data_IF_618452913618
#
_entry.id   IF_618452913618
#
_cell.length_a   1.000
_cell.length_b   1.000
_cell.length_c   1.000
_cell.angle_alpha   90.00
_cell.angle_beta   90.00
_cell.angle_gamma   90.00
#
_symmetry.space_group_name_H-M   'P 1'
#
loop_
_entity.id
_entity.type
_entity.pdbx_description
1 polymer ?
2 non-polymer ?
3 non-polymer ?
4 water ?
#
# COMPACT_ATOMS: atom_id res chain seq x y z
N UNK A 8 -5.08 -11.96 38.53
CA UNK A 8 -5.37 -13.20 37.77
C UNK A 8 -6.52 -12.98 36.79
N UNK A 9 -6.30 -13.31 35.51
CA UNK A 9 -7.30 -13.06 34.48
C UNK A 9 -8.42 -14.12 34.47
N UNK A 10 -8.15 -15.25 35.14
CA UNK A 10 -9.13 -16.33 35.31
C UNK A 10 -9.84 -16.16 36.65
N UNK A 11 -11.14 -15.91 36.61
CA UNK A 11 -11.93 -15.81 37.84
C UNK A 11 -12.43 -17.19 38.28
N UNK A 12 -12.67 -18.07 37.30
CA UNK A 12 -13.27 -19.40 37.52
C UNK A 12 -14.79 -19.34 37.66
N UNK A 13 -15.34 -18.13 37.61
CA UNK A 13 -16.80 -17.91 37.57
C UNK A 13 -17.50 -18.52 36.34
N UNK A 14 -16.69 -18.83 35.33
CA UNK A 14 -17.19 -19.42 34.11
C UNK A 14 -17.05 -20.93 34.05
N UNK A 15 -16.35 -21.52 35.01
CA UNK A 15 -16.04 -22.96 34.99
C UNK A 15 -17.25 -23.89 34.94
N UNK A 16 -18.42 -23.39 35.36
CA UNK A 16 -19.70 -24.15 35.25
C UNK A 16 -20.59 -23.78 34.03
N UNK A 17 -20.03 -23.03 33.09
CA UNK A 17 -20.69 -22.81 31.79
C UNK A 17 -21.53 -21.56 31.75
N UNK A 18 -21.41 -20.74 32.80
CA UNK A 18 -22.16 -19.50 32.84
C UNK A 18 -21.25 -18.30 32.84
N UNK A 19 -21.80 -17.18 32.42
CA UNK A 19 -21.01 -15.98 32.22
C UNK A 19 -21.87 -14.74 32.35
N UNK A 20 -21.20 -13.59 32.41
CA UNK A 20 -21.87 -12.30 32.53
C UNK A 20 -21.91 -11.60 31.16
N UNK A 21 -22.82 -10.66 31.00
CA UNK A 21 -22.83 -9.79 29.83
C UNK A 21 -22.77 -8.35 30.34
N UNK A 22 -23.19 -7.42 29.50
CA UNK A 22 -23.27 -6.03 29.90
C UNK A 22 -24.53 -5.83 30.70
N UNK A 23 -24.35 -5.37 31.93
CA UNK A 23 -25.48 -5.34 32.87
C UNK A 23 -25.46 -6.60 33.74
N UNK A 24 -26.63 -7.07 34.15
CA UNK A 24 -26.67 -7.92 35.33
C UNK A 24 -26.85 -9.37 34.93
N UNK A 25 -27.54 -9.60 33.83
CA UNK A 25 -27.85 -10.95 33.46
C UNK A 25 -26.63 -11.86 33.46
N UNK A 26 -26.77 -12.97 34.20
CA UNK A 26 -25.94 -14.15 34.07
C UNK A 26 -26.58 -15.03 32.99
N UNK A 27 -25.81 -15.34 31.95
CA UNK A 27 -26.31 -16.17 30.85
C UNK A 27 -25.44 -17.42 30.66
N UNK A 28 -26.03 -18.52 30.18
CA UNK A 28 -25.27 -19.64 29.66
C UNK A 28 -24.41 -19.24 28.45
N UNK A 29 -23.22 -19.85 28.32
CA UNK A 29 -22.30 -19.50 27.24
C UNK A 29 -22.84 -19.85 25.82
N UNK A 30 -23.77 -20.81 25.74
CA UNK A 30 -24.46 -21.09 24.45
C UNK A 30 -25.69 -20.22 24.15
N UNK A 31 -26.07 -19.34 25.08
CA UNK A 31 -27.08 -18.31 24.84
C UNK A 31 -26.80 -17.58 23.52
N UNK A 32 -27.84 -17.41 22.67
CA UNK A 32 -27.72 -16.72 21.37
C UNK A 32 -26.92 -15.42 21.41
N UNK A 33 -27.14 -14.61 22.45
CA UNK A 33 -26.40 -13.35 22.64
C UNK A 33 -24.89 -13.56 22.91
N UNK A 34 -24.57 -14.56 23.73
CA UNK A 34 -23.18 -14.90 23.98
C UNK A 34 -22.51 -15.39 22.70
N UNK A 35 -23.25 -16.13 21.86
CA UNK A 35 -22.70 -16.64 20.61
C UNK A 35 -22.42 -15.51 19.58
N UNK A 36 -23.35 -14.56 19.47
CA UNK A 36 -23.22 -13.43 18.56
C UNK A 36 -22.01 -12.57 18.93
N UNK A 37 -21.91 -12.25 20.22
CA UNK A 37 -20.74 -11.54 20.73
C UNK A 37 -19.45 -12.34 20.47
N UNK A 38 -19.51 -13.66 20.71
CA UNK A 38 -18.42 -14.58 20.35
C UNK A 38 -18.01 -14.65 18.88
N UNK A 39 -18.97 -14.71 17.96
CA UNK A 39 -18.63 -14.79 16.54
C UNK A 39 -18.03 -13.49 16.03
N UNK A 40 -18.54 -12.37 16.53
CA UNK A 40 -17.97 -11.08 16.21
C UNK A 40 -16.53 -11.01 16.75
N UNK A 41 -16.28 -11.59 17.92
CA UNK A 41 -14.94 -11.62 18.50
C UNK A 41 -13.97 -12.49 17.68
N UNK A 42 -14.48 -13.61 17.14
CA UNK A 42 -13.71 -14.48 16.25
C UNK A 42 -13.38 -13.77 14.95
N UNK A 43 -14.37 -13.07 14.36
CA UNK A 43 -14.11 -12.24 13.19
C UNK A 43 -12.92 -11.29 13.42
N UNK A 44 -12.94 -10.62 14.56
CA UNK A 44 -11.90 -9.68 14.96
C UNK A 44 -10.50 -10.32 15.05
N UNK A 45 -10.39 -11.43 15.76
CA UNK A 45 -9.19 -12.29 15.74
C UNK A 45 -8.68 -12.53 14.32
N UNK A 46 -9.57 -13.01 13.44
CA UNK A 46 -9.20 -13.23 12.07
C UNK A 46 -8.71 -11.95 11.34
N UNK A 47 -9.38 -10.81 11.56
CA UNK A 47 -8.91 -9.56 10.96
C UNK A 47 -7.45 -9.26 11.42
N UNK A 48 -7.19 -9.43 12.72
CA UNK A 48 -5.86 -9.28 13.28
C UNK A 48 -4.90 -10.23 12.60
N UNK A 49 -5.33 -11.49 12.42
CA UNK A 49 -4.51 -12.45 11.71
C UNK A 49 -4.21 -12.00 10.28
N UNK A 50 -5.27 -11.63 9.56
CA UNK A 50 -5.15 -11.10 8.20
C UNK A 50 -4.19 -9.91 8.14
N UNK A 51 -4.32 -9.01 9.13
CA UNK A 51 -3.51 -7.80 9.21
C UNK A 51 -2.02 -8.18 9.36
N UNK A 52 -1.76 -9.29 10.03
CA UNK A 52 -0.36 -9.70 10.24
C UNK A 52 0.32 -10.19 8.96
N UNK A 53 -0.45 -10.46 7.90
CA UNK A 53 0.05 -11.04 6.66
C UNK A 53 0.45 -9.94 5.64
N UNK A 54 0.16 -8.70 5.99
CA UNK A 54 0.58 -7.55 5.22
C UNK A 54 2.12 -7.47 5.09
N UNK A 55 2.57 -7.10 3.89
CA UNK A 55 3.98 -6.88 3.61
C UNK A 55 4.10 -5.56 2.86
N UNK A 56 5.29 -5.27 2.35
CA UNK A 56 5.58 -4.01 1.66
C UNK A 56 4.67 -3.68 0.45
N UNK A 57 4.13 -4.70 -0.21
CA UNK A 57 3.24 -4.50 -1.37
C UNK A 57 1.78 -4.20 -0.98
N UNK A 58 1.39 -4.59 0.24
CA UNK A 58 0.01 -4.51 0.67
C UNK A 58 -0.15 -3.58 1.86
N UNK A 59 0.95 -2.93 2.23
CA UNK A 59 0.97 -1.98 3.34
C UNK A 59 -0.21 -1.00 3.41
N UNK A 60 -0.78 -0.57 2.27
CA UNK A 60 -1.94 0.39 2.30
C UNK A 60 -3.16 -0.10 3.05
N UNK A 61 -3.36 -1.42 3.06
CA UNK A 61 -4.54 -2.01 3.62
C UNK A 61 -4.51 -2.00 5.14
N UNK A 62 -3.36 -1.64 5.70
CA UNK A 62 -3.13 -1.84 7.11
C UNK A 62 -4.01 -1.01 8.05
N UNK A 63 -4.09 0.30 7.83
CA UNK A 63 -4.86 1.17 8.73
C UNK A 63 -6.37 0.88 8.76
N UNK A 64 -6.98 0.67 7.59
CA UNK A 64 -8.41 0.39 7.55
C UNK A 64 -8.76 -0.94 8.25
N UNK A 65 -7.94 -1.97 8.04
CA UNK A 65 -8.11 -3.21 8.76
C UNK A 65 -8.02 -2.95 10.27
N UNK A 66 -7.04 -2.16 10.68
CA UNK A 66 -6.86 -1.80 12.09
C UNK A 66 -8.12 -1.07 12.59
N UNK A 67 -8.59 -0.12 11.78
CA UNK A 67 -9.85 0.59 12.02
C UNK A 67 -11.08 -0.32 12.11
N UNK A 68 -11.17 -1.27 11.18
CA UNK A 68 -12.20 -2.32 11.25
C UNK A 68 -12.22 -3.07 12.60
N UNK A 69 -11.06 -3.47 13.12
CA UNK A 69 -10.97 -4.04 14.48
C UNK A 69 -11.56 -3.18 15.62
N UNK A 70 -11.34 -1.86 15.59
CA UNK A 70 -11.97 -0.92 16.53
C UNK A 70 -13.49 -0.99 16.42
N UNK A 71 -13.98 -0.94 15.19
CA UNK A 71 -15.42 -0.95 14.92
C UNK A 71 -16.10 -2.23 15.39
N UNK A 72 -15.42 -3.35 15.19
CA UNK A 72 -15.90 -4.65 15.64
C UNK A 72 -15.98 -4.78 17.17
N UNK A 73 -15.05 -4.14 17.87
CA UNK A 73 -15.05 -4.13 19.31
C UNK A 73 -16.33 -3.47 19.80
N UNK A 74 -16.70 -2.36 19.14
CA UNK A 74 -17.93 -1.62 19.42
C UNK A 74 -19.17 -2.43 19.12
N UNK A 75 -19.15 -3.15 17.99
CA UNK A 75 -20.22 -4.06 17.63
C UNK A 75 -20.42 -5.11 18.69
N UNK A 76 -19.31 -5.66 19.19
CA UNK A 76 -19.35 -6.68 20.22
C UNK A 76 -19.98 -6.12 21.46
N UNK A 77 -19.64 -4.88 21.80
CA UNK A 77 -20.13 -4.23 23.02
C UNK A 77 -21.65 -4.10 22.99
N UNK A 78 -22.19 -3.64 21.87
CA UNK A 78 -23.62 -3.46 21.72
C UNK A 78 -24.39 -4.76 21.65
N UNK A 79 -23.78 -5.79 21.06
CA UNK A 79 -24.40 -7.11 21.05
C UNK A 79 -24.49 -7.68 22.44
N UNK A 80 -23.56 -7.32 23.32
CA UNK A 80 -23.55 -7.79 24.70
C UNK A 80 -24.53 -7.01 25.59
N UNK A 81 -25.15 -5.96 25.02
CA UNK A 81 -26.03 -5.03 25.74
C UNK A 81 -27.50 -5.26 25.40
N UNK A 82 -28.31 -5.67 26.40
CA UNK A 82 -29.77 -5.81 26.17
C UNK A 82 -30.38 -4.43 25.91
N UNK A 83 -31.34 -4.39 24.99
CA UNK A 83 -31.92 -3.12 24.53
C UNK A 83 -32.76 -2.48 25.63
N UNK A 84 -33.22 -3.30 26.57
CA UNK A 84 -34.11 -2.85 27.64
C UNK A 84 -33.32 -2.37 28.83
N UNK A 85 -32.04 -2.73 28.89
CA UNK A 85 -31.17 -2.33 30.00
C UNK A 85 -31.17 -0.81 30.22
N UNK A 86 -31.34 -0.42 31.49
CA UNK A 86 -31.52 0.97 31.93
C UNK A 86 -30.22 1.73 32.19
N UNK A 87 -29.13 1.03 32.52
CA UNK A 87 -27.86 1.67 32.86
C UNK A 87 -26.85 1.69 31.70
N UNK A 88 -27.17 1.00 30.59
CA UNK A 88 -26.23 0.87 29.46
C UNK A 88 -26.84 1.21 28.10
N UNK A 90 -26.17 1.40 24.19
CA UNK A 90 -25.71 1.23 22.77
C UNK A 90 -24.79 2.35 22.31
N UNK A 91 -23.53 2.01 21.97
CA UNK A 91 -22.56 3.00 21.51
C UNK A 91 -22.32 3.00 19.99
N UNK A 92 -22.76 1.97 19.28
CA UNK A 92 -22.46 1.87 17.83
C UNK A 92 -23.50 2.53 16.93
N UNK A 93 -23.05 3.48 16.10
CA UNK A 93 -23.91 4.07 15.05
C UNK A 93 -23.35 3.74 13.66
N UNK A 94 -24.20 3.24 12.77
CA UNK A 94 -23.71 2.67 11.51
C UNK A 94 -23.33 3.66 10.39
N UNK A 95 -23.88 4.87 10.43
CA UNK A 95 -23.83 5.77 9.27
C UNK A 95 -22.44 6.07 8.74
N UNK A 96 -21.57 6.59 9.61
CA UNK A 96 -20.21 6.96 9.21
C UNK A 96 -19.36 5.73 8.85
N UNK A 97 -19.32 4.71 9.74
CA UNK A 97 -18.60 3.46 9.42
C UNK A 97 -19.00 2.81 8.09
N UNK A 98 -20.31 2.68 7.85
CA UNK A 98 -20.83 2.00 6.64
C UNK A 98 -20.55 2.80 5.35
N UNK A 99 -20.67 4.12 5.42
CA UNK A 99 -20.43 4.97 4.27
C UNK A 99 -18.95 4.86 3.90
N UNK A 100 -18.12 4.77 4.94
CA UNK A 100 -16.68 4.62 4.84
C UNK A 100 -16.34 3.30 4.18
N UNK A 101 -17.08 2.26 4.54
CA UNK A 101 -16.96 0.97 3.87
C UNK A 101 -17.40 1.09 2.43
N UNK A 102 -18.49 1.80 2.19
CA UNK A 102 -19.05 1.95 0.84
C UNK A 102 -18.10 2.69 -0.09
N UNK A 103 -17.37 3.66 0.44
CA UNK A 103 -16.37 4.38 -0.36
C UNK A 103 -15.27 3.43 -0.84
N UNK A 104 -14.76 2.61 0.08
CA UNK A 104 -13.71 1.64 -0.23
C UNK A 104 -14.17 0.55 -1.16
N UNK A 105 -15.41 0.10 -0.99
CA UNK A 105 -16.00 -0.86 -1.94
C UNK A 105 -16.03 -0.33 -3.39
N UNK A 106 -16.50 0.91 -3.58
CA UNK A 106 -16.54 1.56 -4.91
C UNK A 106 -15.12 1.83 -5.43
N UNK A 107 -14.26 2.27 -4.53
CA UNK A 107 -12.85 2.54 -4.90
C UNK A 107 -12.24 1.28 -5.49
N UNK A 108 -12.29 0.21 -4.70
CA UNK A 108 -11.62 -1.05 -5.01
C UNK A 108 -12.32 -1.75 -6.17
N UNK A 109 -13.62 -1.51 -6.28
CA UNK A 109 -14.44 -2.12 -7.31
C UNK A 109 -14.08 -1.61 -8.71
N UNK A 110 -13.74 -0.32 -8.82
CA UNK A 110 -13.37 0.25 -10.12
C UNK A 110 -11.92 -0.02 -10.51
N UNK A 111 -11.03 -0.14 -9.53
CA UNK A 111 -9.61 -0.44 -9.77
C UNK A 111 -9.37 -1.82 -10.39
N UNK A 112 -10.10 -2.83 -9.90
CA UNK A 112 -9.88 -4.24 -10.27
C UNK A 112 -10.60 -4.68 -11.58
N UNK A 113 -10.01 -5.63 -12.34
CA UNK A 113 -10.51 -5.98 -13.69
C UNK A 113 -12.03 -6.20 -13.81
N UNK A 117 -17.14 -14.35 -15.19
CA UNK A 117 -17.29 -15.50 -14.31
C UNK A 117 -17.50 -15.10 -12.83
N UNK A 118 -18.03 -16.04 -12.04
CA UNK A 118 -18.05 -15.91 -10.59
C UNK A 118 -16.62 -16.04 -10.05
N UNK A 119 -16.34 -15.34 -8.96
CA UNK A 119 -15.00 -15.34 -8.37
C UNK A 119 -14.93 -16.38 -7.26
N UNK A 120 -13.93 -17.25 -7.33
CA UNK A 120 -13.68 -18.18 -6.23
C UNK A 120 -12.67 -17.60 -5.25
N UNK A 121 -12.85 -17.85 -3.92
CA UNK A 121 -11.96 -17.31 -2.88
C UNK A 121 -10.55 -17.87 -2.95
N UNK A 122 -9.55 -17.01 -3.01
CA UNK A 122 -8.16 -17.46 -3.08
C UNK A 122 -7.34 -16.44 -3.84
N UNK A 123 -6.05 -16.73 -4.00
CA UNK A 123 -5.13 -15.83 -4.72
C UNK A 123 -3.85 -15.67 -3.94
N UNK A 124 -3.49 -14.44 -3.60
CA UNK A 124 -2.33 -14.23 -2.73
C UNK A 124 -2.73 -14.67 -1.33
N UNK A 125 -1.77 -14.88 -0.45
CA UNK A 125 -2.10 -15.23 0.92
C UNK A 125 -2.98 -14.15 1.63
N UNK A 126 -2.64 -12.88 1.49
CA UNK A 126 -3.48 -11.81 2.03
C UNK A 126 -4.90 -11.78 1.42
N UNK A 127 -4.99 -11.93 0.10
CA UNK A 127 -6.28 -11.99 -0.60
C UNK A 127 -7.15 -13.14 -0.11
N UNK A 128 -6.57 -14.35 -0.06
CA UNK A 128 -7.22 -15.51 0.52
C UNK A 128 -7.69 -15.27 1.96
N UNK A 129 -6.83 -14.72 2.82
CA UNK A 129 -7.23 -14.36 4.19
C UNK A 129 -8.37 -13.37 4.23
N UNK A 130 -8.44 -12.46 3.26
CA UNK A 130 -9.52 -11.46 3.20
C UNK A 130 -10.79 -12.12 2.71
N UNK A 131 -10.62 -13.12 1.85
CA UNK A 131 -11.73 -13.96 1.46
C UNK A 131 -12.26 -14.80 2.63
N UNK A 132 -11.36 -15.29 3.50
CA UNK A 132 -11.75 -16.00 4.70
C UNK A 132 -12.47 -15.04 5.68
N UNK A 133 -12.01 -13.78 5.72
CA UNK A 133 -12.62 -12.76 6.56
C UNK A 133 -14.07 -12.61 6.13
N UNK A 134 -14.29 -12.57 4.81
CA UNK A 134 -15.63 -12.39 4.26
C UNK A 134 -16.60 -13.46 4.79
N UNK A 135 -16.17 -14.71 4.73
CA UNK A 135 -17.04 -15.80 5.14
C UNK A 135 -17.25 -15.86 6.67
N UNK A 136 -16.24 -15.46 7.45
CA UNK A 136 -16.40 -15.45 8.90
C UNK A 136 -17.35 -14.31 9.29
N UNK A 137 -17.20 -13.16 8.62
CA UNK A 137 -18.12 -12.03 8.80
C UNK A 137 -19.55 -12.50 8.61
N UNK A 138 -19.78 -13.26 7.53
CA UNK A 138 -21.09 -13.84 7.22
C UNK A 138 -21.58 -14.87 8.24
N UNK A 139 -20.68 -15.72 8.75
CA UNK A 139 -21.02 -16.66 9.82
C UNK A 139 -21.51 -15.90 11.05
N UNK A 140 -20.74 -14.88 11.45
CA UNK A 140 -21.16 -13.94 12.51
C UNK A 140 -22.52 -13.28 12.24
N UNK A 141 -22.71 -12.83 10.97
CA UNK A 141 -23.98 -12.21 10.55
C UNK A 141 -25.21 -13.11 10.79
N UNK A 142 -25.13 -14.38 10.42
CA UNK A 142 -26.18 -15.37 10.71
C UNK A 142 -26.46 -15.52 12.21
N UNK A 143 -25.39 -15.53 13.00
CA UNK A 143 -25.55 -15.60 14.44
C UNK A 143 -26.15 -14.30 15.00
N UNK A 144 -25.84 -13.17 14.39
CA UNK A 144 -26.44 -11.89 14.80
C UNK A 144 -27.94 -11.80 14.51
N UNK A 145 -28.35 -12.35 13.36
CA UNK A 145 -29.76 -12.48 12.96
C UNK A 145 -30.51 -13.42 13.89
N UNK A 146 -29.88 -14.53 14.20
CA UNK A 146 -30.42 -15.47 15.16
C UNK A 146 -30.76 -14.82 16.53
N UNK A 147 -29.84 -14.00 17.06
CA UNK A 147 -30.11 -13.20 18.24
C UNK A 147 -31.30 -12.28 18.03
N UNK A 148 -31.29 -11.59 16.87
CA UNK A 148 -32.31 -10.60 16.49
C UNK A 148 -33.71 -11.17 16.52
N UNK A 149 -33.83 -12.45 16.19
CA UNK A 149 -35.09 -13.15 16.13
C UNK A 149 -35.62 -13.51 17.52
N UNK A 150 -34.76 -13.46 18.53
CA UNK A 150 -35.23 -13.64 19.90
C UNK A 150 -35.29 -12.35 20.72
N UNK A 151 -34.34 -11.44 20.49
CA UNK A 151 -34.17 -10.27 21.33
C UNK A 151 -34.07 -9.02 20.47
N UNK A 152 -34.41 -7.88 21.03
CA UNK A 152 -34.14 -6.62 20.36
C UNK A 152 -32.64 -6.38 20.43
N UNK A 153 -32.07 -6.02 19.28
CA UNK A 153 -30.64 -5.74 19.13
C UNK A 153 -30.44 -4.38 18.53
N UNK A 154 -29.20 -3.91 18.51
CA UNK A 154 -28.86 -2.70 17.79
C UNK A 154 -28.80 -3.03 16.29
N UNK A 155 -29.81 -2.60 15.55
CA UNK A 155 -29.93 -2.92 14.12
C UNK A 155 -28.78 -2.38 13.29
N UNK A 156 -28.15 -1.31 13.79
CA UNK A 156 -26.95 -0.69 13.19
C UNK A 156 -25.77 -1.67 13.07
N UNK A 157 -25.60 -2.52 14.07
CA UNK A 157 -24.58 -3.56 14.03
C UNK A 157 -24.82 -4.45 12.81
N UNK A 158 -26.07 -4.88 12.61
CA UNK A 158 -26.44 -5.75 11.48
C UNK A 158 -26.21 -5.10 10.11
N UNK A 159 -26.56 -3.82 9.99
CA UNK A 159 -26.32 -3.04 8.79
C UNK A 159 -24.81 -3.03 8.48
N UNK A 160 -23.99 -2.68 9.48
CA UNK A 160 -22.55 -2.67 9.31
C UNK A 160 -21.97 -4.03 8.92
N UNK A 161 -22.26 -5.06 9.72
CA UNK A 161 -21.80 -6.42 9.44
C UNK A 161 -22.12 -6.91 8.01
N UNK A 162 -23.34 -6.65 7.55
CA UNK A 162 -23.77 -7.01 6.20
C UNK A 162 -22.87 -6.33 5.17
N UNK A 163 -22.64 -5.02 5.32
CA UNK A 163 -21.78 -4.32 4.38
C UNK A 163 -20.32 -4.79 4.47
N UNK A 164 -19.90 -5.18 5.68
CA UNK A 164 -18.51 -5.54 5.93
C UNK A 164 -18.03 -6.74 5.12
N UNK A 165 -18.88 -7.75 4.95
CA UNK A 165 -18.45 -8.89 4.14
C UNK A 165 -18.27 -8.45 2.68
N UNK A 166 -19.03 -7.43 2.26
CA UNK A 166 -18.88 -6.86 0.93
C UNK A 166 -17.56 -6.11 0.81
N UNK A 167 -17.23 -5.32 1.84
CA UNK A 167 -15.90 -4.76 1.95
C UNK A 167 -14.80 -5.81 1.74
N UNK A 168 -14.89 -6.96 2.44
CA UNK A 168 -13.85 -7.99 2.39
C UNK A 168 -13.72 -8.66 1.04
N UNK A 169 -14.84 -8.87 0.35
CA UNK A 169 -14.81 -9.27 -1.05
C UNK A 169 -14.03 -8.23 -1.87
N UNK A 170 -14.41 -6.95 -1.73
CA UNK A 170 -13.78 -5.85 -2.48
C UNK A 170 -12.26 -5.74 -2.18
N UNK A 171 -11.91 -5.61 -0.91
CA UNK A 171 -10.50 -5.61 -0.46
C UNK A 171 -9.70 -6.87 -0.87
N UNK A 172 -10.31 -8.05 -0.77
CA UNK A 172 -9.68 -9.30 -1.23
C UNK A 172 -9.24 -9.20 -2.69
N UNK A 173 -10.12 -8.70 -3.57
CA UNK A 173 -9.83 -8.60 -5.00
C UNK A 173 -8.69 -7.62 -5.23
N UNK A 174 -8.74 -6.55 -4.44
CA UNK A 174 -7.75 -5.49 -4.49
C UNK A 174 -6.42 -6.00 -3.98
N UNK A 175 -6.42 -6.76 -2.88
CA UNK A 175 -5.20 -7.39 -2.39
C UNK A 175 -4.57 -8.22 -3.53
N UNK A 176 -5.39 -8.98 -4.27
CA UNK A 176 -4.87 -9.72 -5.41
C UNK A 176 -4.27 -8.81 -6.48
N UNK A 177 -5.00 -7.74 -6.77
CA UNK A 177 -4.57 -6.75 -7.76
C UNK A 177 -3.24 -6.10 -7.37
N UNK A 178 -3.11 -5.71 -6.09
CA UNK A 178 -1.88 -5.14 -5.51
C UNK A 178 -0.62 -5.97 -5.69
N UNK A 179 -0.75 -7.29 -5.76
CA UNK A 179 0.39 -8.17 -6.01
C UNK A 179 0.37 -8.84 -7.38
N UNK A 180 -0.33 -8.22 -8.34
CA UNK A 180 -0.34 -8.65 -9.75
C UNK A 180 -0.86 -10.07 -9.92
N UNK A 181 -1.88 -10.42 -9.13
CA UNK A 181 -2.42 -11.76 -9.09
C UNK A 181 -3.84 -11.76 -9.63
N UNK A 182 -4.13 -12.65 -10.60
CA UNK A 182 -5.48 -12.74 -11.14
C UNK A 182 -6.46 -13.33 -10.12
N UNK A 183 -7.70 -12.87 -10.14
CA UNK A 183 -8.75 -13.45 -9.30
C UNK A 183 -9.00 -14.89 -9.77
N UNK A 184 -9.19 -15.81 -8.83
CA UNK A 184 -9.57 -17.19 -9.17
C UNK A 184 -11.00 -17.16 -9.67
N UNK A 185 -11.22 -17.78 -10.84
CA UNK A 185 -12.55 -17.80 -11.46
C UNK A 185 -13.21 -19.18 -11.51
N UNK A 186 -14.54 -19.21 -11.35
CA UNK A 186 -15.32 -20.43 -11.55
C UNK A 186 -15.29 -20.84 -13.05
N UNK A 187 -14.80 -22.05 -13.34
CA UNK A 187 -14.54 -22.48 -14.73
C UNK A 187 -15.77 -23.05 -15.49
N UNK B 9 21.27 22.97 11.89
CA UNK B 9 21.50 22.45 10.50
C UNK B 9 22.23 23.44 9.58
N UNK B 10 22.05 24.73 9.80
CA UNK B 10 22.84 25.72 9.09
C UNK B 10 24.11 26.11 9.85
N UNK B 11 25.25 25.90 9.21
CA UNK B 11 26.54 26.18 9.84
C UNK B 11 27.13 27.49 9.34
N UNK B 12 26.59 27.99 8.22
CA UNK B 12 27.08 29.21 7.53
C UNK B 12 28.44 29.08 6.82
N UNK B 13 29.00 27.87 6.78
CA UNK B 13 30.29 27.61 6.12
C UNK B 13 30.28 27.68 4.60
N UNK B 14 29.12 27.46 4.00
CA UNK B 14 28.98 27.51 2.56
C UNK B 14 28.58 28.86 2.02
N UNK B 15 28.50 29.87 2.90
CA UNK B 15 28.03 31.21 2.54
C UNK B 15 28.91 31.98 1.56
N UNK B 16 30.16 31.57 1.41
CA UNK B 16 31.07 32.17 0.43
C UNK B 16 31.22 31.29 -0.83
N UNK B 17 30.37 30.27 -0.96
CA UNK B 17 30.30 29.44 -2.15
C UNK B 17 31.14 28.17 -2.14
N UNK B 18 31.81 27.91 -1.02
CA UNK B 18 32.59 26.69 -0.90
C UNK B 18 31.89 25.69 0.03
N UNK B 19 32.32 24.43 -0.03
CA UNK B 19 31.63 23.35 0.65
C UNK B 19 32.51 22.10 0.78
N UNK B 20 32.04 21.11 1.53
CA UNK B 20 32.82 19.89 1.75
C UNK B 20 32.20 18.74 0.97
N UNK B 21 33.00 17.69 0.85
CA UNK B 21 32.62 16.42 0.26
C UNK B 21 33.08 15.32 1.25
N UNK B 22 32.77 14.06 0.96
CA UNK B 22 33.06 12.97 1.90
C UNK B 22 34.55 12.83 2.26
N UNK B 25 38.27 17.04 0.61
CA UNK B 25 38.73 18.43 0.60
C UNK B 25 37.56 19.41 0.57
N UNK B 26 37.90 20.69 0.56
CA UNK B 26 36.97 21.80 0.37
C UNK B 26 36.84 22.07 -1.13
N UNK B 27 35.61 22.16 -1.65
CA UNK B 27 35.39 22.45 -3.08
C UNK B 27 34.47 23.64 -3.31
N UNK B 28 34.58 24.27 -4.47
CA UNK B 28 33.61 25.28 -4.86
C UNK B 28 32.29 24.62 -5.26
N UNK B 29 31.18 25.28 -4.99
CA UNK B 29 29.84 24.70 -5.21
C UNK B 29 29.50 24.38 -6.68
N UNK B 30 30.15 25.07 -7.62
CA UNK B 30 29.99 24.83 -9.07
C UNK B 30 30.88 23.70 -9.58
N UNK B 31 31.65 23.09 -8.69
CA UNK B 31 32.51 21.96 -9.02
C UNK B 31 31.67 20.81 -9.59
N UNK B 32 32.14 20.16 -10.68
CA UNK B 32 31.36 19.09 -11.35
C UNK B 32 30.94 17.95 -10.44
N UNK B 33 31.71 17.71 -9.40
CA UNK B 33 31.39 16.68 -8.41
C UNK B 33 30.24 17.13 -7.53
N UNK B 34 30.26 18.40 -7.13
CA UNK B 34 29.17 18.96 -6.34
C UNK B 34 27.89 18.99 -7.21
N UNK B 35 28.04 19.31 -8.50
CA UNK B 35 26.89 19.38 -9.43
C UNK B 35 26.31 18.00 -9.73
N UNK B 36 27.18 17.00 -9.90
CA UNK B 36 26.75 15.61 -10.15
C UNK B 36 25.99 15.08 -8.95
N UNK B 37 26.45 15.49 -7.77
CA UNK B 37 25.82 15.17 -6.52
C UNK B 37 24.45 15.86 -6.38
N UNK B 38 24.42 17.16 -6.60
CA UNK B 38 23.16 17.92 -6.56
C UNK B 38 22.12 17.37 -7.52
N UNK B 39 22.58 16.97 -8.71
CA UNK B 39 21.71 16.49 -9.78
C UNK B 39 21.03 15.17 -9.41
N UNK B 40 21.79 14.25 -8.82
CA UNK B 40 21.22 13.01 -8.33
C UNK B 40 20.24 13.29 -7.18
N UNK B 41 20.62 14.19 -6.27
CA UNK B 41 19.74 14.61 -5.18
C UNK B 41 18.44 15.20 -5.70
N UNK B 42 18.55 16.03 -6.75
CA UNK B 42 17.37 16.60 -7.43
C UNK B 42 16.49 15.54 -8.06
N UNK B 43 17.11 14.50 -8.63
CA UNK B 43 16.34 13.34 -9.10
C UNK B 43 15.57 12.71 -7.92
N UNK B 44 16.27 12.42 -6.83
CA UNK B 44 15.65 11.81 -5.66
C UNK B 44 14.39 12.55 -5.18
N UNK B 45 14.53 13.87 -4.96
CA UNK B 45 13.41 14.79 -4.82
C UNK B 45 12.24 14.49 -5.73
N UNK B 46 12.52 14.28 -7.02
CA UNK B 46 11.44 14.20 -7.99
C UNK B 46 10.73 12.88 -7.85
N UNK B 47 11.48 11.83 -7.53
CA UNK B 47 10.91 10.51 -7.29
C UNK B 47 10.03 10.54 -6.03
N UNK B 48 10.52 11.22 -4.99
CA UNK B 48 9.72 11.51 -3.82
C UNK B 48 8.42 12.22 -4.21
N UNK B 49 8.51 13.23 -5.08
CA UNK B 49 7.30 13.95 -5.48
C UNK B 49 6.41 13.08 -6.35
N UNK B 50 7.01 12.29 -7.22
CA UNK B 50 6.30 11.39 -8.09
C UNK B 50 5.48 10.41 -7.23
N UNK B 51 6.10 9.84 -6.19
CA UNK B 51 5.45 8.86 -5.30
C UNK B 51 4.22 9.41 -4.55
N UNK B 52 4.22 10.68 -4.18
CA UNK B 52 3.08 11.31 -3.52
C UNK B 52 1.85 11.41 -4.43
N UNK B 53 2.05 11.25 -5.74
CA UNK B 53 0.98 11.31 -6.73
C UNK B 53 0.19 10.00 -6.90
N UNK B 54 0.62 8.96 -6.19
CA UNK B 54 0.04 7.64 -6.32
C UNK B 54 -1.39 7.60 -5.78
N UNK B 55 -2.29 6.99 -6.55
CA UNK B 55 -3.65 6.70 -6.12
C UNK B 55 -3.80 5.19 -6.01
N UNK B 56 -5.00 4.73 -5.69
CA UNK B 56 -5.28 3.32 -5.50
C UNK B 56 -4.98 2.43 -6.71
N UNK B 57 -5.20 2.92 -7.93
CA UNK B 57 -4.79 2.21 -9.17
C UNK B 57 -3.28 1.96 -9.26
N UNK B 58 -2.49 2.93 -8.79
CA UNK B 58 -1.07 2.98 -9.06
C UNK B 58 -0.24 2.65 -7.82
N UNK B 59 -0.94 2.25 -6.75
CA UNK B 59 -0.31 1.78 -5.51
C UNK B 59 0.75 0.67 -5.68
N UNK B 60 0.60 -0.18 -6.70
CA UNK B 60 1.61 -1.21 -6.98
C UNK B 60 3.03 -0.65 -7.32
N UNK B 61 3.14 0.65 -7.62
CA UNK B 61 4.44 1.26 -7.95
C UNK B 61 5.14 1.90 -6.74
N UNK B 62 4.40 2.08 -5.66
CA UNK B 62 4.88 2.81 -4.50
C UNK B 62 6.20 2.26 -3.97
N UNK B 63 6.23 0.95 -3.77
CA UNK B 63 7.30 0.28 -3.06
C UNK B 63 8.65 0.32 -3.79
N UNK B 64 8.65 0.13 -5.10
CA UNK B 64 9.87 0.23 -5.89
C UNK B 64 10.33 1.67 -6.03
N UNK B 65 9.41 2.62 -5.93
CA UNK B 65 9.78 4.01 -5.97
C UNK B 65 10.55 4.40 -4.70
N UNK B 66 10.09 3.94 -3.53
CA UNK B 66 10.88 4.15 -2.32
C UNK B 66 12.25 3.44 -2.34
N UNK B 67 12.32 2.24 -2.94
CA UNK B 67 13.59 1.52 -3.09
C UNK B 67 14.58 2.31 -3.96
N UNK B 68 14.13 2.74 -5.15
CA UNK B 68 14.91 3.62 -6.03
C UNK B 68 15.52 4.82 -5.28
N UNK B 69 14.72 5.47 -4.43
CA UNK B 69 15.18 6.59 -3.61
C UNK B 69 16.31 6.19 -2.67
N UNK B 70 16.19 5.02 -2.03
CA UNK B 70 17.26 4.45 -1.21
C UNK B 70 18.53 4.22 -2.06
N UNK B 71 18.38 3.59 -3.22
CA UNK B 71 19.51 3.43 -4.16
C UNK B 71 20.12 4.76 -4.64
N UNK B 72 19.28 5.77 -4.83
CA UNK B 72 19.75 7.08 -5.26
C UNK B 72 20.53 7.76 -4.14
N UNK B 73 20.11 7.51 -2.89
CA UNK B 73 20.80 8.06 -1.73
C UNK B 73 22.24 7.59 -1.71
N UNK B 74 22.45 6.29 -1.92
CA UNK B 74 23.79 5.68 -2.02
C UNK B 74 24.62 6.18 -3.23
N UNK B 75 23.93 6.35 -4.37
CA UNK B 75 24.55 6.94 -5.58
C UNK B 75 25.14 8.32 -5.29
N UNK B 76 24.35 9.16 -4.62
CA UNK B 76 24.78 10.46 -4.15
C UNK B 76 26.03 10.37 -3.30
N UNK B 77 26.00 9.50 -2.27
CA UNK B 77 27.16 9.28 -1.41
C UNK B 77 28.44 9.00 -2.21
N UNK B 78 28.37 8.00 -3.09
CA UNK B 78 29.55 7.59 -3.84
C UNK B 78 30.08 8.71 -4.73
N UNK B 79 29.18 9.51 -5.30
CA UNK B 79 29.59 10.64 -6.13
C UNK B 79 30.30 11.72 -5.31
N UNK B 80 29.93 11.82 -4.03
CA UNK B 80 30.56 12.77 -3.12
C UNK B 80 31.85 12.20 -2.52
N UNK B 81 32.18 10.96 -2.92
CA UNK B 81 33.33 10.23 -2.39
C UNK B 81 34.52 10.19 -3.37
N UNK B 82 35.62 10.92 -3.05
CA UNK B 82 36.82 11.05 -3.92
C UNK B 82 37.58 9.74 -4.18
N UNK B 87 40.10 5.95 3.83
CA UNK B 87 39.12 5.97 4.92
C UNK B 87 37.66 5.94 4.44
N UNK B 88 37.44 6.19 3.15
CA UNK B 88 36.09 6.36 2.59
C UNK B 88 35.91 5.64 1.25
N UNK B 89 35.22 4.51 1.23
CA UNK B 89 35.07 3.78 -0.03
C UNK B 89 33.63 3.71 -0.60
N UNK B 90 33.52 3.20 -1.83
CA UNK B 90 32.25 3.15 -2.54
C UNK B 90 31.26 2.16 -1.94
N UNK B 91 30.06 2.63 -1.63
CA UNK B 91 28.99 1.82 -1.04
C UNK B 91 27.97 1.27 -2.06
N UNK B 92 27.85 1.87 -3.24
CA UNK B 92 26.92 1.41 -4.25
C UNK B 92 27.54 0.37 -5.20
N UNK B 93 26.93 -0.81 -5.22
CA UNK B 93 27.25 -1.89 -6.16
C UNK B 93 26.04 -2.07 -7.07
N UNK B 94 26.27 -2.24 -8.36
CA UNK B 94 25.20 -2.15 -9.34
C UNK B 94 24.52 -3.44 -9.78
N UNK B 95 25.14 -4.60 -9.55
CA UNK B 95 24.65 -5.86 -10.17
C UNK B 95 23.18 -6.17 -9.84
N UNK B 96 22.86 -6.31 -8.55
CA UNK B 96 21.48 -6.67 -8.18
C UNK B 96 20.40 -5.59 -8.47
N UNK B 97 20.66 -4.30 -8.11
CA UNK B 97 19.73 -3.19 -8.44
C UNK B 97 19.41 -3.01 -9.93
N UNK B 98 20.41 -3.13 -10.80
CA UNK B 98 20.23 -2.96 -12.24
C UNK B 98 19.52 -4.17 -12.86
N UNK B 99 19.86 -5.37 -12.39
CA UNK B 99 19.16 -6.59 -12.81
C UNK B 99 17.70 -6.39 -12.48
N UNK B 100 17.47 -5.83 -11.29
CA UNK B 100 16.14 -5.57 -10.76
C UNK B 100 15.33 -4.56 -11.61
N UNK B 101 15.98 -3.53 -12.14
CA UNK B 101 15.36 -2.59 -13.06
C UNK B 101 15.02 -3.24 -14.39
N UNK B 102 15.90 -4.12 -14.85
CA UNK B 102 15.72 -4.84 -16.10
C UNK B 102 14.51 -5.77 -16.08
N UNK B 103 14.30 -6.47 -14.97
CA UNK B 103 13.19 -7.40 -14.83
C UNK B 103 11.87 -6.63 -14.89
N UNK B 104 11.86 -5.48 -14.23
CA UNK B 104 10.70 -4.57 -14.25
C UNK B 104 10.47 -3.96 -15.63
N UNK B 105 11.54 -3.49 -16.27
CA UNK B 105 11.47 -3.02 -17.67
C UNK B 105 10.83 -4.09 -18.58
N UNK B 106 11.30 -5.33 -18.50
CA UNK B 106 10.81 -6.37 -19.37
C UNK B 106 9.34 -6.64 -19.10
N UNK B 107 9.01 -6.91 -17.84
CA UNK B 107 7.63 -7.13 -17.40
C UNK B 107 6.70 -5.99 -17.81
N UNK B 108 7.12 -4.76 -17.52
CA UNK B 108 6.32 -3.58 -17.86
C UNK B 108 6.19 -3.42 -19.38
N UNK B 109 7.29 -3.61 -20.12
CA UNK B 109 7.25 -3.59 -21.62
C UNK B 109 6.30 -4.66 -22.20
N UNK B 110 6.30 -5.85 -21.60
CA UNK B 110 5.47 -6.97 -22.05
C UNK B 110 3.96 -6.76 -21.81
N UNK B 111 3.58 -6.08 -20.72
CA UNK B 111 2.16 -5.92 -20.35
C UNK B 111 1.47 -4.74 -21.06
N UNK B 112 2.23 -3.78 -21.56
CA UNK B 112 1.64 -2.58 -22.21
C UNK B 112 1.41 -2.78 -23.72
N UNK B 113 0.49 -2.00 -24.33
CA UNK B 113 0.23 -2.22 -25.77
C UNK B 113 1.49 -1.99 -26.61
N UNK B 114 1.70 -2.83 -27.61
CA UNK B 114 2.69 -2.52 -28.66
C UNK B 114 2.17 -1.36 -29.52
N UNK B 115 2.99 -0.31 -29.62
CA UNK B 115 2.83 0.79 -30.58
C UNK B 115 3.97 0.48 -31.56
N UNK B 116 3.92 0.83 -32.87
CA UNK B 116 3.14 1.86 -33.56
C UNK B 116 4.05 3.08 -33.78
N UNK B 117 3.78 4.21 -33.11
CA UNK B 117 4.57 5.43 -33.34
C UNK B 117 5.53 5.70 -32.16
N UNK B 118 6.29 6.81 -32.22
CA UNK B 118 7.06 7.30 -31.05
C UNK B 118 6.12 7.80 -29.95
N UNK B 119 6.48 7.50 -28.71
CA UNK B 119 5.69 7.90 -27.55
C UNK B 119 6.15 9.25 -27.00
N UNK B 120 5.21 10.18 -26.87
CA UNK B 120 5.47 11.46 -26.22
C UNK B 120 5.18 11.38 -24.71
N UNK B 121 5.95 12.12 -23.88
CA UNK B 121 5.75 12.05 -22.43
C UNK B 121 4.41 12.64 -22.02
N UNK B 122 3.62 11.90 -21.26
CA UNK B 122 2.33 12.40 -20.82
C UNK B 122 1.29 11.33 -20.60
N UNK B 123 0.09 11.76 -20.23
CA UNK B 123 -1.00 10.84 -19.90
C UNK B 123 -1.63 11.18 -18.57
N UNK B 124 -1.73 10.18 -17.69
CA UNK B 124 -2.21 10.42 -16.32
C UNK B 124 -1.20 11.31 -15.58
N UNK B 125 -1.60 11.90 -14.47
CA UNK B 125 -0.63 12.68 -13.71
C UNK B 125 0.63 11.88 -13.33
N UNK B 126 0.47 10.66 -12.79
CA UNK B 126 1.63 9.83 -12.43
C UNK B 126 2.53 9.42 -13.60
N UNK B 127 1.93 8.97 -14.71
CA UNK B 127 2.67 8.68 -15.96
C UNK B 127 3.53 9.89 -16.40
N UNK B 128 2.93 11.07 -16.31
CA UNK B 128 3.57 12.31 -16.69
C UNK B 128 4.78 12.62 -15.79
N UNK B 129 4.62 12.39 -14.49
CA UNK B 129 5.69 12.57 -13.52
C UNK B 129 6.82 11.58 -13.77
N UNK B 130 6.48 10.34 -14.09
CA UNK B 130 7.52 9.33 -14.36
C UNK B 130 8.29 9.66 -15.63
N UNK B 131 7.61 10.25 -16.60
CA UNK B 131 8.27 10.74 -17.80
C UNK B 131 9.18 11.92 -17.51
N UNK B 132 8.74 12.82 -16.60
CA UNK B 132 9.60 13.89 -16.08
C UNK B 132 10.79 13.30 -15.33
N UNK B 133 10.54 12.23 -14.57
CA UNK B 133 11.60 11.51 -13.85
C UNK B 133 12.65 10.92 -14.79
N UNK B 134 12.23 10.49 -15.97
CA UNK B 134 13.15 10.01 -17.00
C UNK B 134 14.13 11.07 -17.50
N UNK B 135 13.63 12.27 -17.78
CA UNK B 135 14.47 13.34 -18.30
C UNK B 135 15.36 13.95 -17.24
N UNK B 136 14.91 14.00 -15.99
CA UNK B 136 15.77 14.46 -14.90
C UNK B 136 16.89 13.43 -14.62
N UNK B 137 16.55 12.14 -14.70
CA UNK B 137 17.55 11.09 -14.57
C UNK B 137 18.63 11.30 -15.63
N UNK B 138 18.20 11.59 -16.86
CA UNK B 138 19.15 11.73 -17.95
C UNK B 138 19.95 13.00 -17.89
N UNK B 139 19.38 14.01 -17.25
CA UNK B 139 20.09 15.25 -16.96
C UNK B 139 21.17 15.03 -15.91
N UNK B 140 20.86 14.27 -14.86
CA UNK B 140 21.85 13.91 -13.84
C UNK B 140 22.95 13.03 -14.47
N UNK B 141 22.54 12.11 -15.34
CA UNK B 141 23.46 11.26 -16.10
C UNK B 141 24.49 12.07 -16.86
N UNK B 142 24.05 13.12 -17.54
CA UNK B 142 24.98 13.96 -18.29
C UNK B 142 26.02 14.56 -17.36
N UNK B 143 25.59 14.91 -16.15
CA UNK B 143 26.47 15.53 -15.18
C UNK B 143 27.37 14.53 -14.51
N UNK B 144 26.91 13.29 -14.36
CA UNK B 144 27.79 12.23 -13.86
C UNK B 144 28.91 12.00 -14.89
N UNK B 145 28.55 12.00 -16.18
CA UNK B 145 29.54 11.88 -17.25
C UNK B 145 30.50 13.09 -17.31
N UNK B 146 29.98 14.29 -17.13
CA UNK B 146 30.80 15.50 -17.03
C UNK B 146 31.90 15.34 -15.96
N UNK B 147 31.54 14.70 -14.86
CA UNK B 147 32.47 14.43 -13.77
C UNK B 147 33.46 13.30 -14.09
N UNK B 148 32.95 12.23 -14.70
CA UNK B 148 33.72 11.05 -15.08
C UNK B 148 34.91 11.43 -15.96
N UNK B 149 34.68 12.40 -16.85
CA UNK B 149 35.67 12.93 -17.78
C UNK B 149 36.74 13.82 -17.12
N UNK B 150 36.73 13.91 -15.79
CA UNK B 150 37.74 14.69 -15.03
C UNK B 150 38.32 13.94 -13.85
N UNK B 151 37.56 12.97 -13.35
CA UNK B 151 37.89 12.23 -12.10
C UNK B 151 37.48 10.75 -12.16
N UNK B 152 38.12 9.95 -11.32
CA UNK B 152 37.73 8.57 -11.10
C UNK B 152 36.41 8.60 -10.34
N UNK B 153 35.35 8.02 -10.95
CA UNK B 153 34.05 7.85 -10.28
C UNK B 153 33.72 6.37 -10.10
N UNK B 154 32.68 6.10 -9.32
CA UNK B 154 32.15 4.77 -9.21
C UNK B 154 31.33 4.53 -10.47
N UNK B 155 31.87 3.72 -11.38
CA UNK B 155 31.22 3.44 -12.68
C UNK B 155 29.95 2.62 -12.51
N UNK B 156 29.78 2.01 -11.34
CA UNK B 156 28.54 1.31 -11.04
C UNK B 156 27.36 2.26 -11.01
N UNK B 157 27.63 3.50 -10.62
CA UNK B 157 26.61 4.56 -10.53
C UNK B 157 26.08 4.94 -11.93
N UNK B 158 26.97 5.11 -12.90
CA UNK B 158 26.60 5.43 -14.27
C UNK B 158 25.79 4.32 -14.93
N UNK B 159 26.17 3.07 -14.68
CA UNK B 159 25.42 1.94 -15.23
C UNK B 159 23.96 2.03 -14.76
N UNK B 160 23.75 2.11 -13.44
CA UNK B 160 22.42 2.17 -12.86
C UNK B 160 21.60 3.36 -13.38
N UNK B 161 22.20 4.55 -13.36
CA UNK B 161 21.56 5.79 -13.78
C UNK B 161 21.20 5.73 -15.27
N UNK B 162 21.99 5.02 -16.05
CA UNK B 162 21.66 4.80 -17.46
C UNK B 162 20.42 3.93 -17.56
N UNK B 163 20.41 2.82 -16.84
CA UNK B 163 19.24 1.93 -16.82
C UNK B 163 18.01 2.56 -16.15
N UNK B 164 18.22 3.51 -15.24
CA UNK B 164 17.13 4.12 -14.50
C UNK B 164 16.14 4.89 -15.39
N UNK B 165 16.64 5.57 -16.40
CA UNK B 165 15.75 6.33 -17.27
C UNK B 165 14.91 5.41 -18.14
N UNK B 166 15.50 4.29 -18.59
CA UNK B 166 14.74 3.21 -19.24
C UNK B 166 13.69 2.63 -18.28
N UNK B 167 14.05 2.45 -17.01
CA UNK B 167 13.05 2.07 -16.03
C UNK B 167 11.83 3.03 -16.02
N UNK B 168 12.12 4.34 -15.98
CA UNK B 168 11.07 5.35 -15.86
C UNK B 168 10.18 5.43 -17.10
N UNK B 169 10.77 5.19 -18.27
CA UNK B 169 10.00 5.11 -19.51
C UNK B 169 9.05 3.93 -19.40
N UNK B 170 9.58 2.75 -19.09
CA UNK B 170 8.76 1.56 -18.86
C UNK B 170 7.67 1.80 -17.82
N UNK B 171 8.01 2.37 -16.66
CA UNK B 171 7.04 2.59 -15.58
C UNK B 171 5.95 3.60 -15.96
N UNK B 172 6.33 4.63 -16.72
CA UNK B 172 5.41 5.67 -17.13
C UNK B 172 4.30 5.10 -18.02
N UNK B 173 4.70 4.26 -18.99
CA UNK B 173 3.73 3.59 -19.86
C UNK B 173 2.85 2.64 -19.06
N UNK B 174 3.47 1.93 -18.13
CA UNK B 174 2.77 1.01 -17.25
C UNK B 174 1.76 1.76 -16.40
N UNK B 175 2.18 2.90 -15.85
CA UNK B 175 1.27 3.76 -15.06
C UNK B 175 0.06 4.25 -15.88
N UNK B 176 0.25 4.45 -17.18
CA UNK B 176 -0.84 4.82 -18.08
C UNK B 176 -1.78 3.65 -18.29
N UNK B 177 -1.21 2.48 -18.49
CA UNK B 177 -1.95 1.24 -18.60
C UNK B 177 -2.79 0.95 -17.34
N UNK B 178 -2.21 1.16 -16.16
CA UNK B 178 -2.92 0.96 -14.89
C UNK B 178 -4.26 1.72 -14.76
N UNK B 179 -4.37 2.87 -15.44
CA UNK B 179 -5.61 3.67 -15.43
C UNK B 179 -6.32 3.71 -16.80
N UNK B 180 -6.01 2.74 -17.66
CA UNK B 180 -6.56 2.64 -19.02
C UNK B 180 -6.41 3.94 -19.83
N UNK B 181 -5.24 4.53 -19.73
CA UNK B 181 -4.89 5.74 -20.45
C UNK B 181 -3.96 5.34 -21.60
N UNK B 182 -4.38 5.59 -22.86
CA UNK B 182 -3.44 5.29 -23.95
C UNK B 182 -2.27 6.25 -23.88
N UNK B 183 -1.07 5.77 -24.19
CA UNK B 183 0.13 6.63 -24.31
C UNK B 183 -0.10 7.72 -25.33
N UNK B 184 0.31 8.96 -25.02
CA UNK B 184 0.30 10.01 -26.02
C UNK B 184 1.28 9.65 -27.15
N UNK B 185 0.84 9.77 -28.40
CA UNK B 185 1.69 9.36 -29.53
C UNK B 185 2.05 10.50 -30.50
N UNK B 186 3.20 10.35 -31.16
CA UNK B 186 3.66 11.32 -32.16
C UNK B 186 2.88 11.26 -33.49
N UNK B 187 2.16 12.35 -33.81
CA UNK B 187 1.44 12.49 -35.08
C UNK B 187 2.33 13.05 -36.21
X LIG C 1 -23.84 -7.79 -1.26
X LIG D 1 -24.86 -9.33 2.52
X LIG E 1 -13.68 -16.87 33.68
X LIG E 1 -12.83 -15.92 34.49
X LIG E 1 -14.18 -18.11 34.39
X LIG E 1 -13.02 -17.15 32.36
X LIG E 1 -15.98 -16.26 32.10
X LIG E 1 -15.53 -17.46 31.27
X LIG E 1 -17.41 -16.18 32.52
X LIG E 1 -15.05 -16.07 33.39
X LIG E 1 -14.35 -14.62 30.43
X LIG E 1 -13.83 -15.90 29.83
X LIG E 1 -13.46 -13.79 31.33
X LIG E 1 -15.73 -14.95 31.20
X LIG E 1 -14.84 -13.67 29.22
X LIG E 1 -15.21 -12.31 29.41
X LIG E 1 -16.60 -12.08 28.81
X LIG E 1 -16.69 -12.72 27.53
X LIG E 1 -17.69 -12.71 29.66
X LIG E 1 -18.22 -11.79 30.64
X LIG E 1 -18.73 -13.16 28.65
X LIG E 1 -19.67 -12.13 28.36
X LIG E 1 -17.94 -13.42 27.38
X LIG E 1 -17.71 -14.89 27.22
X LIG E 1 -17.35 -15.75 28.20
X LIG E 1 -17.21 -17.01 27.73
X LIG E 1 -17.48 -16.98 26.41
X LIG E 1 -17.51 -17.96 25.31
X LIG E 1 -17.22 -19.26 25.52
X LIG E 1 -17.84 -17.50 24.09
X LIG E 1 -18.14 -16.21 23.84
X LIG E 1 -18.13 -15.26 24.80
X LIG E 1 -17.81 -15.58 26.09
X LIG F 1 20.77 5.64 -21.94
X LIG G 1 23.28 23.47 5.77
X LIG H 1 25.92 25.43 5.17
X LIG H 1 25.88 25.05 6.63
X LIG H 1 26.49 26.81 4.88
X LIG H 1 24.62 25.12 4.44
X LIG H 1 27.26 24.11 2.99
X LIG H 1 26.43 25.03 2.14
X LIG H 1 28.75 24.05 2.70
X LIG H 1 26.99 24.37 4.55
X LIG H 1 25.22 22.12 2.99
X LIG H 1 24.36 23.22 2.41
X LIG H 1 24.94 21.66 4.43
X LIG H 1 26.75 22.59 2.81
X LIG H 1 25.14 20.80 2.09
X LIG H 1 25.50 19.51 2.59
X LIG H 1 26.44 18.86 1.58
X LIG H 1 25.89 18.87 0.26
X LIG H 1 27.76 19.59 1.51
X LIG H 1 28.72 19.01 2.40
X LIG H 1 28.16 19.47 0.05
X LIG H 1 28.83 18.24 -0.22
X LIG H 1 26.84 19.40 -0.67
X LIG H 1 26.38 20.71 -1.18
X LIG H 1 26.50 21.93 -0.61
X LIG H 1 25.94 22.93 -1.36
X LIG H 1 25.42 22.31 -2.45
X LIG H 1 24.68 22.74 -3.66
X LIG H 1 24.36 24.04 -3.89
X LIG H 1 24.35 21.76 -4.55
X LIG H 1 24.67 20.45 -4.37
X LIG H 1 25.34 20.00 -3.30
X LIG H 1 25.72 20.86 -2.33
#
# INVERSE_FOLDING_TARGET
GASAPMVKIYTKNGDKGQTRIIGKQILYKNDPRVAAYGEVNELNSWVGYTKSLINSHTQVLSNELEEIQQLLFDCGHDLATPADDERHSFKFKQEQPTVWLEEKIDNYTQVVPAVKKFILPGGTQLASALHVARTITRRAERQIVQLMREEQINQDVLIFINRLSDYFFAAARYANYLEQQPDMLYRNSKDVFR
GASAPMVKIYTKNGDKGQTRIIGKQILYKNDPRVAAYGEVNELNSWVGYTKSLINSHTQVLSNELEEIQQLLFDCGHDLATPADDERHSFKFKQEQPTVWLEEKIDNYTQVVPAVKKFILPGGTQLASALHVARTITRRAERQIVQLMREEQINQDVLIFINRLSDYFFAAARYANYLEQQPDMLYRNSKDVFR
MG MG
MG MG
ATP PG O1G O2G O3G PB O1B O2B O3B PA O1A O2A O3A O5' C5' C4' O4' C3' O3' C2' O2' C1' N9 C8 N7 C5 C6 N6 N1 C2 N3 C4
MG MG
MG MG
ATP PG O1G O2G O3G PB O1B O2B O3B PA O1A O2A O3A O5' C5' C4' O4' C3' O3' C2' O2' C1' N9 C8 N7 C5 C6 N6 N1 C2 N3 C4
#
